data_IF_716020673279
#
_entry.id   IF_716020673279
#
_cell.length_a   1.000
_cell.length_b   1.000
_cell.length_c   1.000
_cell.angle_alpha   90.00
_cell.angle_beta   90.00
_cell.angle_gamma   90.00
#
_symmetry.space_group_name_H-M   'P 1'
#
loop_
_entity.id
_entity.type
_entity.pdbx_description
1 polymer ?
#
# COMPACT_ATOMS: atom_id res chain seq x y z
N UNK A 1 -19.18 -7.98 -13.44
CA UNK A 1 -17.99 -7.01 -13.27
C UNK A 1 -17.06 -8.69 -13.25
N UNK A 2 -16.19 -8.72 -13.63
CA UNK A 2 -15.11 -10.46 -13.40
C UNK A 2 -14.72 -9.88 -12.01
N UNK A 3 -14.69 -11.15 -11.56
CA UNK A 3 -13.93 -10.88 -9.91
C UNK A 3 -12.84 -11.75 -10.58
N UNK A 4 -11.68 -10.52 -10.70
CA UNK A 4 -10.44 -10.74 -11.03
C UNK A 4 -9.73 -11.36 -9.61
N UNK A 5 -9.51 -13.04 -10.16
CA UNK A 5 -9.11 -13.69 -8.53
C UNK A 5 -8.08 -13.50 -8.69
N UNK A 6 -7.60 -12.92 -7.32
CA UNK A 6 -6.50 -12.51 -6.25
C UNK A 6 -6.60 -13.41 -5.58
N UNK A 7 -5.16 -13.28 -4.82
CA UNK A 7 -4.55 -13.84 -3.87
C UNK A 7 -3.39 -12.64 -3.32
N UNK A 8 -4.08 -12.48 -1.85
CA UNK A 8 -3.17 -11.75 -0.77
C UNK A 8 -2.30 -12.18 0.22
N UNK A 9 -1.07 -12.47 0.27
CA UNK A 9 -0.23 -13.01 1.41
C UNK A 9 0.22 -11.52 2.15
N UNK A 10 0.05 -11.56 3.19
CA UNK A 10 1.02 -10.73 4.63
C UNK A 10 2.00 -11.54 5.16
N UNK A 11 3.69 -10.65 5.32
CA UNK A 11 4.71 -11.62 6.10
C UNK A 11 6.01 -10.62 5.89
N UNK A 12 6.83 -10.78 6.49
CA UNK A 12 8.18 -10.34 6.87
C UNK A 12 8.39 -8.93 6.47
N UNK A 13 7.43 -8.12 6.98
CA UNK A 13 7.21 -6.85 6.57
C UNK A 13 6.48 -6.22 5.00
N UNK A 14 5.91 -7.29 3.95
CA UNK A 14 5.33 -6.97 3.17
C UNK A 14 4.07 -7.69 2.66
N UNK A 15 3.23 -6.84 1.53
CA UNK A 15 2.24 -7.26 1.10
C UNK A 15 2.41 -7.61 -0.09
N UNK A 16 1.84 -9.18 -0.74
CA UNK A 16 2.46 -9.32 -1.73
C UNK A 16 0.65 -9.76 -2.34
N UNK A 17 0.24 -8.91 -3.48
CA UNK A 17 -1.08 -9.67 -4.34
C UNK A 17 -0.77 -10.12 -6.13
N UNK A 18 -1.15 -11.43 -6.04
CA UNK A 18 -0.86 -12.01 -7.11
C UNK A 18 -2.35 -12.45 -7.50
N UNK A 19 -2.43 -11.75 -9.17
CA UNK A 19 -3.89 -11.96 -9.47
C UNK A 19 -3.36 -13.07 -10.55
N UNK A 20 -4.47 -13.67 -11.25
CA UNK A 20 -4.57 -15.39 -11.63
C UNK A 20 -4.78 -15.13 -12.70
N UNK A 21 -3.48 -15.44 -13.45
CA UNK A 21 -3.75 -15.31 -14.55
C UNK A 21 -2.59 -13.77 -15.58
N UNK A 22 -2.02 -13.52 -14.86
CA UNK A 22 -1.13 -12.59 -14.95
C UNK A 22 0.43 -13.32 -14.48
N UNK A 23 1.28 -12.58 -15.32
CA UNK A 23 2.88 -13.05 -14.41
C UNK A 23 3.35 -12.61 -13.29
N UNK A 24 2.91 -10.87 -13.21
CA UNK A 24 3.29 -10.45 -12.28
C UNK A 24 2.78 -10.71 -10.85
N UNK A 25 3.31 -10.51 -9.89
CA UNK A 25 2.82 -9.94 -8.25
C UNK A 25 3.47 -8.81 -8.19
N UNK A 26 1.82 -7.40 -7.07
CA UNK A 26 2.56 -6.79 -6.82
C UNK A 26 3.05 -6.84 -5.64
N UNK A 27 3.97 -6.30 -4.71
CA UNK A 27 4.41 -6.38 -3.61
C UNK A 27 4.80 -4.62 -3.21
N UNK A 28 4.15 -4.48 -1.67
CA UNK A 28 4.54 -3.50 -1.03
C UNK A 28 4.85 -3.33 -0.12
N UNK A 29 5.56 -2.59 0.65
CA UNK A 29 5.98 -3.00 1.92
C UNK A 29 4.96 -2.48 3.12
N UNK A 30 4.99 -2.59 4.46
CA UNK A 30 4.24 -2.52 5.33
C UNK A 30 5.16 -1.73 6.21
N UNK A 31 4.17 -0.29 5.59
CA UNK A 31 4.67 0.71 6.63
C UNK A 31 4.26 1.50 8.31
N UNK A 32 3.19 0.31 8.55
CA UNK A 32 2.54 0.18 9.69
C UNK A 32 1.23 -0.77 9.94
N UNK A 33 0.53 -0.99 10.92
CA UNK A 33 -0.63 -1.61 11.38
C UNK A 33 -1.38 -0.49 12.37
N UNK A 34 -2.19 -0.30 11.42
CA UNK A 34 -3.71 0.49 12.77
C UNK A 34 -4.93 0.12 12.77
N UNK A 35 -5.34 0.23 14.33
CA UNK A 35 -6.34 -0.84 14.61
C UNK A 35 -7.69 0.34 14.55
N UNK A 36 -9.08 0.47 14.06
CA UNK A 36 -9.60 1.40 14.03
C UNK A 36 -10.58 0.79 13.97
N UNK A 37 -11.90 1.08 14.62
CA UNK A 37 -13.42 0.76 14.82
C UNK A 37 -13.53 -1.25 14.36
N UNK A 38 -12.73 -1.46 15.42
CA UNK A 38 -12.23 -3.41 15.63
C UNK A 38 -12.16 -3.69 13.88
N UNK A 39 -11.16 -2.71 13.25
CA UNK A 39 -10.88 -3.08 12.32
C UNK A 39 -9.33 -3.12 12.17
N UNK A 40 -8.59 -4.41 11.66
CA UNK A 40 -6.77 -4.08 11.29
C UNK A 40 -6.72 -3.74 9.82
N UNK A 41 -6.08 -2.56 9.71
CA UNK A 41 -5.55 -1.33 8.65
C UNK A 41 -4.47 -1.98 8.37
N UNK A 42 -3.99 -2.34 7.32
CA UNK A 42 -2.13 -2.00 6.99
C UNK A 42 -2.01 -1.57 6.15
N UNK A 43 -1.24 -0.18 6.34
CA UNK A 43 -0.43 0.79 5.60
C UNK A 43 0.46 0.28 4.76
N UNK A 44 0.68 0.21 3.32
CA UNK A 44 1.47 0.13 2.07
C UNK A 44 2.09 1.36 1.55
N UNK A 45 3.68 1.12 1.16
CA UNK A 45 4.38 2.24 0.77
C UNK A 45 3.35 2.58 -0.48
N UNK A 46 2.97 2.36 -1.36
CA UNK A 46 2.42 2.30 -2.88
C UNK A 46 0.86 1.44 -3.02
N UNK A 47 0.07 1.94 -4.10
CA UNK A 47 -0.89 0.92 -4.44
C UNK A 47 -0.48 -0.34 -5.19
N UNK A 48 -1.39 -0.99 -4.83
CA UNK A 48 -1.43 -2.61 -4.82
C UNK A 48 -3.00 -3.14 -5.84
N UNK A 49 -3.69 -2.01 -5.82
CA UNK A 49 -4.73 -2.30 -6.26
C UNK A 49 -5.16 -1.33 -7.40
N UNK A 50 -6.59 -1.22 -8.62
CA UNK A 50 -6.73 -0.41 -9.85
C UNK A 50 -7.47 0.80 -8.52
N UNK A 51 -7.26 1.46 -9.95
CA UNK A 51 -8.16 2.89 -9.42
C UNK A 51 -9.60 2.69 -8.76
N UNK A 52 -10.25 1.59 -9.74
CA UNK A 52 -11.67 1.51 -9.32
C UNK A 52 -11.76 0.05 -8.64
N UNK A 53 -10.94 -0.55 -8.04
CA UNK A 53 -11.09 -1.46 -7.32
C UNK A 53 -11.31 -1.24 -6.21
N UNK A 54 -11.87 -1.51 -4.85
CA UNK A 54 -12.67 -0.98 -3.63
C UNK A 54 -12.70 -2.25 -3.34
N UNK A 55 -12.24 -3.86 -3.34
CA UNK A 55 -11.98 -4.90 -2.62
C UNK A 55 -11.07 -5.50 -3.58
N UNK A 56 -10.50 -6.47 -3.03
CA UNK A 56 -8.97 -7.95 -3.56
C UNK A 56 -8.83 -8.85 -2.02
N UNK A 57 -9.43 -9.75 -2.55
CA UNK A 57 -9.63 -11.24 -1.99
C UNK A 57 -9.75 -11.13 -0.32
N UNK A 58 -11.37 -10.53 -0.66
CA UNK A 58 -11.67 -10.20 0.44
C UNK A 58 -11.09 -8.97 1.78
N UNK A 59 -10.46 -8.05 1.31
CA UNK A 59 -9.73 -7.56 2.07
C UNK A 59 -10.49 -6.22 1.35
N UNK A 60 -10.82 -4.69 2.36
CA UNK A 60 -11.60 -3.80 1.39
C UNK A 60 -10.29 -2.68 1.13
N UNK A 61 -10.16 -2.62 -0.01
CA UNK A 61 -8.66 -1.44 -0.65
C UNK A 61 -9.08 -0.23 -0.14
N UNK A 62 -8.20 0.81 -0.58
CA UNK A 62 -8.30 2.49 -0.35
C UNK A 62 -7.16 2.74 -0.40
N UNK A 63 -7.15 3.85 -0.98
CA UNK A 63 -5.96 4.93 -1.18
C UNK A 63 -5.74 5.76 -2.39
N UNK A 64 -4.92 7.09 -2.02
CA UNK A 64 -4.59 8.15 -2.47
C UNK A 64 -3.38 7.99 -2.26
N UNK A 65 -1.95 8.14 -3.21
CA UNK A 65 -0.87 7.61 -3.32
C UNK A 65 -0.05 8.57 -1.95
N UNK A 66 0.30 8.17 -1.16
CA UNK A 66 1.47 8.31 -0.25
C UNK A 66 2.43 9.87 -0.78
N UNK A 67 2.02 10.87 0.28
CA UNK A 67 2.98 11.97 0.04
C UNK A 67 4.15 11.52 0.78
N UNK A 68 5.54 11.42 0.43
CA UNK A 68 6.71 11.25 1.03
C UNK A 68 7.16 13.00 0.94
N UNK A 69 7.27 13.51 2.30
CA UNK A 69 8.25 15.36 2.26
C UNK A 69 9.51 14.60 3.29
N UNK A 70 10.58 15.06 2.78
CA UNK A 70 12.27 15.05 3.10
C UNK A 70 12.67 16.20 3.33
N UNK A 71 13.50 16.45 4.14
CA UNK A 71 14.19 17.34 4.36
C UNK A 71 16.06 17.10 4.87
N UNK A 72 17.12 17.38 4.47
CA UNK A 72 18.05 16.97 5.17
C UNK A 72 18.13 17.08 6.75
N UNK A 73 19.08 16.37 6.99
CA UNK A 73 19.17 15.74 8.59
C UNK A 73 20.51 16.70 8.52
N UNK A 74 20.49 17.40 9.50
CA UNK A 74 21.35 18.98 9.68
C UNK A 74 21.56 19.71 9.94
N UNK A 75 22.12 21.20 9.79
CA UNK A 75 21.66 22.68 10.09
C UNK A 75 20.89 23.03 8.89
N UNK A 76 20.22 23.78 9.38
CA UNK A 76 19.23 24.26 7.97
C UNK A 76 20.01 25.63 7.55
N UNK A 77 20.71 25.30 6.90
CA UNK A 77 21.21 26.67 5.83
C UNK A 77 20.16 27.44 4.99
N UNK A 78 20.23 28.82 5.60
CA UNK A 78 19.39 29.52 5.13
C UNK A 78 19.59 29.53 3.47
N UNK A 79 18.05 29.45 3.30
CA UNK A 79 18.32 29.72 1.45
C UNK A 79 18.76 31.28 1.29
N UNK A 80 19.57 31.28 0.15
CA UNK A 80 20.13 32.66 -0.54
C UNK A 80 18.79 33.01 -0.77
N UNK A 81 19.05 34.80 -0.38
CA UNK A 81 17.69 35.71 -0.80
C UNK A 81 17.77 36.14 -2.03
#
# INVERSE_FOLDING_TARGET
MKVETCTIAIGEGVATVKRRGTRGTAVAKILGTIEADGVEVICLDRLVHGIHESELDGWHVAGAVTTLLSRPIGPRQPAPR
#
